data_IF_323158777501
#
_entry.id   IF_323158777501
#
_cell.length_a   1.000
_cell.length_b   1.000
_cell.length_c   1.000
_cell.angle_alpha   90.00
_cell.angle_beta   90.00
_cell.angle_gamma   90.00
#
_symmetry.space_group_name_H-M   'P 1'
#
loop_
_entity.id
_entity.type
_entity.pdbx_description
1 polymer ?
#
# COMPACT_ATOMS: atom_id res chain seq x y z
N UNK A 1 28.09 -12.51 -3.36
CA UNK A 1 28.02 -12.53 -4.69
C UNK A 1 26.27 -12.96 -4.69
N UNK A 2 25.53 -12.18 -4.31
CA UNK A 2 24.08 -11.92 -4.02
C UNK A 2 23.48 -11.55 -5.48
N UNK A 3 23.15 -12.86 -5.87
CA UNK A 3 22.22 -12.76 -7.20
C UNK A 3 20.77 -12.63 -6.98
N UNK A 4 20.32 -10.99 -6.79
CA UNK A 4 19.42 -10.48 -6.75
C UNK A 4 18.32 -9.85 -7.96
N UNK A 5 17.75 -11.39 -8.19
CA UNK A 5 17.09 -10.61 -9.54
C UNK A 5 15.94 -10.15 -9.67
N UNK A 6 16.05 -9.28 -10.09
CA UNK A 6 14.78 -7.84 -9.78
C UNK A 6 13.39 -8.49 -10.40
N UNK A 7 12.66 -9.00 -9.71
CA UNK A 7 11.05 -10.07 -10.17
C UNK A 7 10.49 -8.69 -8.88
N UNK A 8 9.99 -7.79 -10.18
CA UNK A 8 9.12 -6.78 -9.94
C UNK A 8 7.73 -6.80 -10.44
N UNK A 9 7.23 -7.95 -10.65
CA UNK A 9 5.61 -8.49 -10.83
C UNK A 9 5.06 -9.97 -10.43
N UNK A 10 4.80 -9.94 -9.20
CA UNK A 10 3.95 -11.61 -9.03
C UNK A 10 2.20 -11.31 -9.23
N UNK A 11 2.20 -12.47 -10.06
CA UNK A 11 1.05 -12.30 -10.10
C UNK A 11 0.18 -13.67 -9.08
N UNK A 12 -0.22 -12.85 -7.91
CA UNK A 12 -0.64 -13.84 -6.95
C UNK A 12 -2.30 -14.31 -7.38
N UNK A 13 -1.78 -16.00 -7.71
CA UNK A 13 -3.13 -17.05 -8.25
C UNK A 13 -3.25 -17.85 -7.04
N UNK A 14 -3.19 -17.70 -5.60
CA UNK A 14 -2.82 -18.65 -5.16
C UNK A 14 -4.14 -19.29 -4.83
N UNK A 15 -5.31 -18.38 -4.09
CA UNK A 15 -6.53 -18.74 -4.28
C UNK A 15 -7.31 -19.77 -5.27
N UNK A 16 -7.59 -19.40 -6.44
CA UNK A 16 -7.65 -19.98 -7.57
C UNK A 16 -6.71 -21.27 -8.43
N UNK A 17 -5.67 -21.11 -7.82
CA UNK A 17 -5.12 -22.42 -8.83
C UNK A 17 -3.82 -23.03 -8.23
N UNK A 18 -3.85 -22.40 -6.77
CA UNK A 18 -2.30 -22.55 -6.04
C UNK A 18 -1.23 -22.17 -6.73
N UNK A 19 -1.18 -21.69 -7.38
CA UNK A 19 0.60 -21.02 -8.13
C UNK A 19 0.59 -19.65 -7.78
N UNK A 20 1.81 -19.67 -7.64
CA UNK A 20 2.39 -18.03 -7.91
C UNK A 20 3.33 -18.06 -9.04
N UNK A 21 2.55 -17.04 -9.99
CA UNK A 21 3.58 -17.07 -11.13
C UNK A 21 4.39 -15.26 -11.30
N UNK A 22 5.62 -15.83 -11.10
CA UNK A 22 6.68 -14.57 -11.37
C UNK A 22 7.17 -14.10 -12.17
N UNK A 23 6.56 -13.01 -12.56
CA UNK A 23 7.14 -12.24 -14.40
C UNK A 23 7.62 -10.79 -13.84
N UNK A 24 8.83 -11.00 -14.88
CA UNK A 24 10.00 -10.10 -14.89
C UNK A 24 9.15 -9.17 -15.89
N UNK A 25 9.65 -7.97 -15.55
CA UNK A 25 9.10 -6.55 -16.10
C UNK A 25 10.23 -6.00 -17.18
N UNK A 26 11.12 -7.01 -17.72
CA UNK A 26 12.35 -6.92 -17.86
C UNK A 26 11.83 -7.26 -19.80
N UNK A 27 12.11 -6.62 -20.96
CA UNK A 27 11.19 -6.95 -21.89
C UNK A 27 12.23 -8.36 -22.46
N UNK A 28 13.59 -8.30 -22.05
CA UNK A 28 14.66 -9.75 -22.54
C UNK A 28 14.06 -11.18 -21.32
N UNK A 29 12.95 -11.51 -21.96
CA UNK A 29 12.50 -12.90 -21.63
C UNK A 29 13.51 -13.84 -21.79
N UNK A 30 14.48 -13.84 -22.13
CA UNK A 30 15.72 -14.83 -22.44
C UNK A 30 16.42 -15.09 -20.88
N UNK A 31 16.67 -13.85 -20.45
CA UNK A 31 17.21 -13.76 -18.79
C UNK A 31 16.18 -13.93 -18.38
N UNK A 32 15.42 -13.54 -18.26
CA UNK A 32 14.49 -13.38 -17.30
C UNK A 32 13.48 -14.37 -17.36
N UNK A 33 13.37 -15.73 -17.45
CA UNK A 33 11.85 -16.38 -17.68
C UNK A 33 11.09 -16.71 -17.02
N UNK A 34 9.70 -16.72 -17.03
CA UNK A 34 8.59 -16.63 -15.95
C UNK A 34 8.96 -17.75 -15.14
N UNK A 35 8.72 -17.63 -14.23
CA UNK A 35 8.25 -18.56 -13.15
C UNK A 35 7.51 -18.86 -12.48
N UNK A 36 7.22 -20.48 -12.66
CA UNK A 36 5.77 -20.71 -12.03
C UNK A 36 6.03 -21.39 -10.23
N UNK A 37 5.79 -21.02 -9.43
CA UNK A 37 6.29 -21.56 -8.15
C UNK A 37 4.69 -22.33 -7.57
N UNK A 38 4.64 -23.41 -7.18
CA UNK A 38 3.96 -24.23 -6.92
C UNK A 38 4.10 -23.52 -4.80
N UNK A 39 2.25 -23.34 -4.11
CA UNK A 39 2.10 -22.82 -2.54
C UNK A 39 2.88 -23.50 -2.06
N UNK A 40 3.15 -24.56 -2.09
CA UNK A 40 3.69 -25.59 -1.07
C UNK A 40 5.36 -25.49 -1.06
N UNK A 41 6.02 -24.85 -2.06
CA UNK A 41 7.21 -24.38 -1.91
C UNK A 41 7.84 -23.52 -1.43
N UNK A 42 6.71 -22.68 -1.07
CA UNK A 42 6.51 -21.01 -0.22
C UNK A 42 6.57 -21.31 1.09
N UNK A 43 7.72 -20.68 1.61
CA UNK A 43 7.34 -20.72 3.38
C UNK A 43 6.60 -19.48 3.76
N UNK A 44 6.95 -18.43 3.48
CA UNK A 44 5.79 -17.34 3.77
C UNK A 44 5.45 -16.20 2.42
N UNK A 45 4.47 -15.44 2.21
CA UNK A 45 3.79 -14.57 1.97
C UNK A 45 3.51 -13.75 2.26
N UNK A 46 4.54 -12.42 1.57
CA UNK A 46 4.11 -11.20 2.05
C UNK A 46 3.54 -9.96 1.36
N UNK A 47 2.46 -9.55 1.56
CA UNK A 47 1.22 -9.04 0.50
C UNK A 47 1.66 -7.01 0.86
N UNK A 48 2.20 -6.87 0.45
CA UNK A 48 2.50 -5.17 0.66
C UNK A 48 1.66 -4.52 -0.37
N UNK A 49 0.68 -3.75 0.05
CA UNK A 49 -0.51 -2.43 -0.59
C UNK A 49 0.38 -1.24 -0.76
N UNK A 50 0.64 -0.91 -1.91
CA UNK A 50 1.41 0.42 -2.03
C UNK A 50 0.07 1.17 -2.47
N UNK A 51 -0.19 2.68 -1.64
CA UNK A 51 -0.91 3.12 -2.17
C UNK A 51 -0.09 4.49 -2.66
N UNK A 52 0.12 4.53 -4.01
CA UNK A 52 0.73 5.69 -4.50
C UNK A 52 -0.38 6.67 -4.68
N UNK A 53 -0.18 7.98 -4.00
CA UNK A 53 -1.49 8.91 -4.18
C UNK A 53 -0.55 9.66 -4.41
N UNK A 54 -1.05 10.39 -5.54
CA UNK A 54 -0.18 11.80 -5.97
C UNK A 54 -0.29 12.99 -5.68
N UNK A 55 -1.34 13.38 -5.08
CA UNK A 55 -2.11 14.49 -4.17
C UNK A 55 -1.79 14.54 -2.62
N UNK A 56 -0.33 14.11 -2.06
CA UNK A 56 -0.10 14.76 -0.55
C UNK A 56 -0.15 16.74 -0.61
N UNK A 57 -1.03 17.42 0.03
CA UNK A 57 -0.59 18.45 0.41
C UNK A 57 0.52 18.31 1.46
N UNK A 58 0.99 19.12 1.12
CA UNK A 58 2.17 19.59 2.17
C UNK A 58 2.25 19.07 3.53
N UNK A 59 3.14 18.28 4.09
CA UNK A 59 2.76 17.78 5.34
C UNK A 59 2.29 19.24 6.24
N UNK A 60 2.83 20.38 6.28
CA UNK A 60 1.84 21.38 7.11
C UNK A 60 0.40 21.94 6.72
N UNK A 61 0.14 21.28 5.47
CA UNK A 61 -1.07 21.71 5.39
C UNK A 61 -2.41 21.20 5.73
N UNK A 62 -1.79 19.48 5.73
CA UNK A 62 -2.56 18.60 6.80
C UNK A 62 -2.55 18.86 8.44
N UNK A 63 -1.45 19.36 8.62
CA UNK A 63 -1.49 20.00 10.89
C UNK A 63 -2.62 20.83 10.38
N UNK A 64 -2.35 22.11 9.66
CA UNK A 64 -2.69 23.15 9.40
C UNK A 64 -4.32 22.89 9.40
N UNK A 65 -5.04 22.00 8.27
CA UNK A 65 -6.58 21.80 8.30
C UNK A 65 -7.10 20.74 9.62
N UNK A 66 -5.99 20.21 10.08
CA UNK A 66 -6.52 19.12 11.49
C UNK A 66 -6.42 20.25 12.72
N UNK A 67 -6.04 21.45 12.56
CA UNK A 67 -5.65 22.34 13.87
C UNK A 67 -6.80 23.31 13.89
N UNK A 68 -7.44 23.90 12.59
CA UNK A 68 -8.70 24.44 11.95
C UNK A 68 -10.14 23.45 12.51
N UNK A 69 -9.95 22.39 12.48
CA UNK A 69 -10.67 20.92 12.81
C UNK A 69 -11.37 21.17 13.76
N UNK A 70 -9.91 21.09 14.80
CA UNK A 70 -10.08 20.74 16.52
C UNK A 70 -10.47 22.24 16.78
N UNK A 71 -10.12 23.46 16.70
CA UNK A 71 -10.85 25.05 16.89
C UNK A 71 -12.12 24.75 16.44
N UNK A 72 -12.88 24.22 15.48
CA UNK A 72 -13.72 24.43 14.55
C UNK A 72 -15.07 23.38 16.05
N UNK A 73 -14.42 22.39 15.91
CA UNK A 73 -15.06 21.27 17.21
C UNK A 73 -15.59 21.95 18.81
N UNK A 74 -14.18 22.62 19.48
CA UNK A 74 -14.24 23.11 20.71
C UNK A 74 -15.09 24.54 20.53
N UNK A 75 -15.23 25.16 19.05
CA UNK A 75 -16.01 25.99 19.07
C UNK A 75 -18.01 25.44 19.24
N UNK A 76 -17.81 24.65 18.56
CA UNK A 76 -19.05 23.94 18.92
C UNK A 76 -19.49 23.65 20.31
N UNK A 77 -18.37 22.83 20.73
CA UNK A 77 -19.14 22.16 22.13
C UNK A 77 -19.07 23.28 22.81
N UNK A 78 -18.30 24.41 23.08
CA UNK A 78 -18.60 25.68 23.83
C UNK A 78 -19.90 26.07 24.05
N UNK A 79 -20.64 26.02 22.22
CA UNK A 79 -21.82 26.65 21.96
C UNK A 79 -23.09 25.46 22.29
N UNK A 80 -22.85 24.44 22.48
CA UNK A 80 -23.58 23.69 22.93
C UNK A 80 -23.69 23.62 24.32
N UNK A 81 -22.43 23.78 24.86
CA UNK A 81 -22.62 23.94 26.76
C UNK A 81 -23.42 25.21 27.09
N UNK A 82 -23.30 26.19 26.23
CA UNK A 82 -23.98 27.65 26.03
C UNK A 82 -25.35 26.89 26.17
N UNK A 83 -25.88 26.36 25.35
CA UNK A 83 -27.70 26.13 25.35
C UNK A 83 -28.25 24.96 26.35
N UNK A 84 -27.47 24.21 26.73
CA UNK A 84 -27.91 23.26 27.86
C UNK A 84 -27.48 23.93 29.37
N UNK A 85 -27.56 25.48 29.48
CA UNK A 85 -27.02 26.05 30.46
C UNK A 85 -28.56 27.32 30.45
#
# INVERSE_FOLDING_TARGET
MSNTFPIICSLNRIHETGKLILLSDNQNKREYPNIILDVSDVIEVWKLRAGFIFEFPEPGELYNRFNDLEAKVSIMQDQLLRMLK
#
